data_IF_345119181386
#
_entry.id   IF_345119181386
#
_cell.length_a   1.000
_cell.length_b   1.000
_cell.length_c   1.000
_cell.angle_alpha   90.00
_cell.angle_beta   90.00
_cell.angle_gamma   90.00
#
_symmetry.space_group_name_H-M   'P 1'
#
loop_
_entity.id
_entity.type
_entity.pdbx_description
1 polymer ?
#
# COMPACT_ATOMS: atom_id res chain seq x y z
N UNK A 1 12.40 -10.12 9.11
CA UNK A 1 12.20 -10.03 7.51
C UNK A 1 12.78 -10.33 6.57
N UNK A 2 14.45 -10.57 6.46
CA UNK A 2 15.15 -11.20 5.45
C UNK A 2 15.24 -12.77 5.57
N UNK A 3 14.67 -13.79 6.63
CA UNK A 3 13.86 -14.93 6.65
C UNK A 3 12.81 -14.77 6.19
N UNK A 4 11.65 -14.54 6.47
CA UNK A 4 10.76 -14.05 5.80
C UNK A 4 10.90 -14.26 4.10
N UNK A 5 11.64 -13.17 3.79
CA UNK A 5 11.56 -12.80 1.91
C UNK A 5 12.21 -14.05 1.41
N UNK A 6 13.25 -14.36 2.45
CA UNK A 6 14.27 -15.85 1.96
C UNK A 6 13.34 -17.03 1.79
N UNK A 7 12.42 -17.27 2.54
CA UNK A 7 11.78 -18.65 2.20
C UNK A 7 10.32 -18.36 1.32
N UNK A 8 9.61 -17.21 1.57
CA UNK A 8 8.16 -16.88 0.55
C UNK A 8 8.46 -15.91 -1.02
N UNK A 9 9.33 -15.39 -0.85
CA UNK A 9 10.08 -14.44 -2.08
C UNK A 9 11.02 -14.78 -2.80
N UNK A 10 12.20 -15.50 -2.41
CA UNK A 10 13.53 -15.44 -3.19
C UNK A 10 12.90 -16.58 -4.82
N UNK A 11 12.28 -17.38 -4.40
CA UNK A 11 12.60 -18.18 -5.51
C UNK A 11 11.09 -18.07 -6.42
N UNK A 12 10.53 -16.70 -6.34
CA UNK A 12 9.45 -16.04 -7.03
C UNK A 12 9.11 -15.48 -8.80
N UNK A 13 9.14 -16.38 -9.34
CA UNK A 13 9.28 -15.86 -10.95
C UNK A 13 8.66 -14.73 -11.23
N UNK A 14 8.97 -13.82 -11.75
CA UNK A 14 7.91 -12.56 -12.36
C UNK A 14 7.62 -12.91 -14.10
N UNK A 15 7.68 -14.06 -14.23
CA UNK A 15 7.16 -13.73 -16.11
C UNK A 15 5.83 -13.52 -16.13
N UNK A 16 4.98 -14.00 -15.35
CA UNK A 16 3.57 -13.73 -15.48
C UNK A 16 2.98 -11.93 -15.34
N UNK A 17 4.40 -11.04 -15.36
CA UNK A 17 4.22 -10.16 -14.76
C UNK A 17 4.10 -9.05 -15.33
N UNK A 18 3.36 -7.97 -15.55
CA UNK A 18 3.59 -7.08 -16.54
C UNK A 18 4.61 -6.19 -16.31
N UNK A 19 5.50 -5.86 -16.95
CA UNK A 19 6.83 -5.05 -16.56
C UNK A 19 6.34 -3.15 -16.96
N UNK A 20 5.45 -2.87 -16.27
CA UNK A 20 4.51 -1.46 -16.36
C UNK A 20 5.38 -0.62 -17.10
N UNK A 21 5.43 0.40 -17.74
CA UNK A 21 6.10 1.26 -18.36
C UNK A 21 5.48 2.74 -17.70
N UNK A 22 6.24 3.72 -17.92
CA UNK A 22 5.21 5.23 -17.10
C UNK A 22 3.50 4.98 -17.61
N UNK A 23 3.15 4.88 -18.84
CA UNK A 23 2.06 4.93 -19.43
C UNK A 23 1.20 4.37 -18.38
N UNK A 24 1.54 2.68 -18.24
CA UNK A 24 0.98 2.09 -17.49
C UNK A 24 0.13 2.16 -16.42
N UNK A 25 2.04 3.12 -15.71
CA UNK A 25 1.65 3.42 -14.22
C UNK A 25 0.56 4.24 -13.89
N UNK A 26 0.77 5.27 -15.18
CA UNK A 26 -0.45 6.62 -15.00
C UNK A 26 -1.43 5.88 -15.15
N UNK A 27 -2.16 5.12 -16.30
CA UNK A 27 -3.32 4.72 -15.89
C UNK A 27 -3.84 3.67 -15.06
N UNK A 28 -2.77 2.97 -14.38
CA UNK A 28 -3.27 2.17 -12.73
C UNK A 28 -3.53 3.32 -12.24
N UNK A 29 -2.47 4.34 -11.88
CA UNK A 29 -2.99 5.18 -10.79
C UNK A 29 -3.99 5.97 -11.25
N UNK A 30 -4.67 6.75 -12.41
CA UNK A 30 -5.97 6.78 -12.54
C UNK A 30 -7.10 6.61 -12.54
N UNK A 31 -6.93 5.08 -12.71
CA UNK A 31 -8.28 3.91 -12.12
C UNK A 31 -8.64 3.73 -10.81
N UNK A 32 -7.77 4.43 -10.05
CA UNK A 32 -7.46 4.91 -8.35
C UNK A 32 -8.65 6.20 -8.93
N UNK A 33 -8.71 6.98 -9.24
CA UNK A 33 -9.66 8.18 -9.21
C UNK A 33 -11.15 7.81 -9.06
N UNK A 34 -11.80 6.93 -9.84
CA UNK A 34 -13.18 6.61 -9.98
C UNK A 34 -13.21 5.75 -8.97
N UNK A 35 -12.54 5.18 -7.96
CA UNK A 35 -12.64 3.98 -6.53
C UNK A 35 -12.64 5.19 -5.61
N UNK A 36 -11.26 5.79 -5.32
CA UNK A 36 -11.07 6.49 -4.06
C UNK A 36 -11.63 8.05 -4.39
N UNK A 37 -11.54 8.60 -5.38
CA UNK A 37 -12.53 10.31 -5.09
C UNK A 37 -13.59 10.05 -5.63
N UNK A 38 -14.51 9.24 -6.70
CA UNK A 38 -15.69 9.69 -7.04
C UNK A 38 -16.37 8.96 -5.70
N UNK A 39 -16.18 7.59 -5.84
CA UNK A 39 -17.15 6.42 -5.16
C UNK A 39 -16.94 6.21 -3.83
N UNK A 40 -15.51 6.67 -3.05
CA UNK A 40 -15.20 6.65 -1.89
C UNK A 40 -15.45 7.82 -0.96
N UNK A 41 -15.35 9.36 -1.95
CA UNK A 41 -15.25 10.52 -1.44
C UNK A 41 -14.05 11.18 -0.83
N UNK A 42 -12.82 10.74 -1.40
CA UNK A 42 -11.68 10.78 -0.68
C UNK A 42 -11.36 12.19 -1.30
N UNK A 43 -10.65 12.84 -0.93
CA UNK A 43 -10.27 14.49 -1.71
C UNK A 43 -9.06 13.92 -2.32
N UNK A 44 -9.86 15.08 -3.72
CA UNK A 44 -8.82 14.98 -4.94
C UNK A 44 -7.25 15.14 -4.36
N UNK A 45 -7.40 16.29 -3.88
CA UNK A 45 -5.74 16.61 -3.09
C UNK A 45 -5.12 15.41 -2.50
N UNK A 46 -5.71 14.81 -1.80
CA UNK A 46 -5.29 13.18 -0.88
C UNK A 46 -4.31 12.17 -1.57
N UNK A 47 -5.78 12.26 -2.85
CA UNK A 47 -5.55 11.11 -3.94
C UNK A 47 -4.07 11.70 -5.01
N UNK A 48 -3.77 12.89 -5.30
CA UNK A 48 -2.94 13.76 -5.74
C UNK A 48 -1.79 13.42 -5.16
N UNK A 49 -1.65 13.36 -4.01
CA UNK A 49 -0.77 13.33 -2.77
C UNK A 49 0.53 12.08 -3.50
N UNK A 50 -0.41 10.84 -3.52
CA UNK A 50 -0.27 8.98 -3.65
C UNK A 50 0.45 9.13 -4.99
N UNK A 51 0.82 10.44 -5.99
CA UNK A 51 1.39 10.02 -7.14
C UNK A 51 2.93 10.45 -7.09
N UNK A 52 3.04 10.94 -5.57
CA UNK A 52 4.75 10.98 -5.78
C UNK A 52 5.07 9.76 -4.55
N UNK A 53 6.27 9.33 -4.82
CA UNK A 53 6.99 8.54 -3.88
C UNK A 53 7.68 8.77 -2.35
N UNK A 54 7.84 10.03 -2.47
CA UNK A 54 8.13 10.98 -1.34
C UNK A 54 6.78 10.41 0.02
N UNK A 55 5.81 10.26 -0.48
CA UNK A 55 4.11 10.22 0.18
C UNK A 55 4.76 8.77 0.42
N UNK A 56 4.60 7.99 0.37
CA UNK A 56 4.77 6.89 0.34
C UNK A 56 5.84 6.39 1.30
N UNK A 57 7.27 6.80 0.88
CA UNK A 57 8.09 6.97 2.26
C UNK A 57 7.87 7.32 3.32
N UNK A 58 7.23 8.68 3.29
CA UNK A 58 7.07 9.49 4.06
C UNK A 58 5.98 8.48 5.40
N UNK A 59 5.43 7.54 4.93
CA UNK A 59 4.39 7.13 6.17
C UNK A 59 4.95 5.79 6.47
N UNK A 60 6.45 5.21 6.11
CA UNK A 60 6.82 4.44 6.80
C UNK A 60 7.11 4.64 8.21
N UNK A 61 7.35 5.95 8.90
CA UNK A 61 7.56 6.36 10.58
C UNK A 61 6.08 5.98 11.01
N UNK A 62 5.14 5.76 10.41
CA UNK A 62 3.73 5.69 11.18
C UNK A 62 3.68 3.57 11.38
N UNK A 63 4.76 2.76 10.56
CA UNK A 63 4.67 1.64 10.57
C UNK A 63 4.47 0.89 12.16
N UNK A 64 5.45 1.33 12.99
CA UNK A 64 5.57 1.04 14.78
C UNK A 64 4.32 1.15 15.24
N UNK A 65 3.81 2.47 14.99
CA UNK A 65 2.79 2.77 15.61
C UNK A 65 1.35 2.28 15.39
N UNK A 66 1.50 2.09 13.74
CA UNK A 66 0.14 1.36 12.97
C UNK A 66 0.20 -0.32 13.70
N UNK A 67 1.31 -0.78 14.31
CA UNK A 67 1.60 -1.80 14.39
C UNK A 67 1.27 -2.32 16.19
N UNK A 68 1.15 -1.40 16.93
CA UNK A 68 1.15 -0.92 18.25
C UNK A 68 -0.15 -0.74 18.25
N UNK A 69 -1.21 -0.10 17.36
CA UNK A 69 -2.63 -0.25 17.35
C UNK A 69 -3.30 -1.22 17.11
N UNK A 70 -2.90 -2.13 16.50
CA UNK A 70 -2.99 -3.35 15.86
C UNK A 70 -2.83 -4.41 16.80
N UNK A 71 -1.56 -4.35 17.47
CA UNK A 71 -1.83 -5.26 18.59
C UNK A 71 -2.99 -5.61 19.70
N UNK A 72 -3.26 -3.57 20.38
CA UNK A 72 -3.96 -3.52 21.07
C UNK A 72 -5.57 -3.72 20.72
N UNK A 73 -5.73 -3.50 19.62
CA UNK A 73 -6.99 -3.90 18.93
C UNK A 73 -7.27 -4.99 19.01
N UNK A 74 -6.37 -6.32 18.58
CA UNK A 74 -6.48 -7.70 18.79
C UNK A 74 -6.86 -7.97 20.10
N UNK A 75 -5.86 -7.52 21.00
CA UNK A 75 -5.80 -8.13 22.75
C UNK A 75 -6.85 -7.81 23.18
N UNK A 76 -7.86 -6.92 22.42
CA UNK A 76 -9.10 -6.19 22.93
C UNK A 76 -10.52 -7.20 22.09
N UNK A 77 -10.12 -7.63 20.94
CA UNK A 77 -10.71 -8.21 20.38
C UNK A 77 -11.08 -10.17 21.28
N UNK A 78 -9.77 -10.44 21.25
CA UNK A 78 -9.22 -11.66 21.89
C UNK A 78 -9.79 -12.11 23.28
N UNK A 79 -10.23 -10.53 23.92
CA UNK A 79 -10.33 -10.82 25.40
C UNK A 79 -12.00 -10.48 25.88
N UNK A 80 -12.87 -10.51 24.85
CA UNK A 80 -14.30 -10.42 23.87
C UNK A 80 -14.65 -11.58 23.74
#
# INVERSE_FOLDING_TARGET
>A
AAEVFGEHLAHTSTEHMIDCTEADRRRIFNLGYYTWVEQQGTPFELFEERRHQSFWQGLRRYVGVWDSMIDEFNDRVAAG
#
